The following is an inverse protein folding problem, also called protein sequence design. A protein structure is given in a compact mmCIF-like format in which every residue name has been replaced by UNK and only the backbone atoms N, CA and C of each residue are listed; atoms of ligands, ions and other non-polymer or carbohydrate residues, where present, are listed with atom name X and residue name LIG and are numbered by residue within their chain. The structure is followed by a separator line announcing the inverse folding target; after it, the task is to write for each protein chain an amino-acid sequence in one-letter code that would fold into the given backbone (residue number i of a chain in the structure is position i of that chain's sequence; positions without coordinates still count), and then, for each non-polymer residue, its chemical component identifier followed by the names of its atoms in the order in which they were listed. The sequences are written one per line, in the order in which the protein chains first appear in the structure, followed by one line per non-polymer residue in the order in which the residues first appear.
data_IF_285471096272
#
_entry.id   IF_285471096272
#
_cell.length_a   1.000
_cell.length_b   1.000
_cell.length_c   1.000
_cell.angle_alpha   90.00
_cell.angle_beta   90.00
_cell.angle_gamma   90.00
#
_symmetry.space_group_name_H-M   'P 1'
#
loop_
_entity.id
_entity.type
_entity.pdbx_description
1 polymer ?
#
# COMPACT_ATOMS: atom_id res chain seq x y z
N UNK A 1 5.40 5.50 -3.19
CA UNK A 1 5.01 4.04 -2.20
C UNK A 1 4.85 3.10 -2.70
N UNK A 2 5.44 2.19 -2.43
CA UNK A 2 5.10 0.56 -2.88
C UNK A 2 5.17 -0.35 -1.17
N UNK A 3 4.30 -1.12 -1.00
CA UNK A 3 4.29 -2.21 0.16
C UNK A 3 3.53 -3.62 -0.43
N UNK A 4 3.67 -4.47 0.28
CA UNK A 4 3.01 -6.23 0.33
C UNK A 4 2.16 -5.92 0.78
N UNK A 5 1.02 -7.15 0.58
CA UNK A 5 -0.11 -7.22 1.21
C UNK A 5 0.08 -7.82 3.15
N UNK A 6 1.73 -8.50 3.09
CA UNK A 6 2.49 -8.51 4.77
C UNK A 6 2.85 -7.14 5.28
N UNK A 7 2.93 -5.80 4.92
CA UNK A 7 3.34 -4.94 5.14
C UNK A 7 2.18 -4.22 5.49
N UNK A 8 0.85 -3.70 4.32
CA UNK A 8 -0.11 -3.18 5.00
C UNK A 8 -0.88 -4.01 6.52
N UNK A 9 -1.10 -5.05 6.23
CA UNK A 9 -1.71 -6.10 7.02
C UNK A 9 -0.95 -5.29 8.48
N UNK A 10 0.49 -5.64 8.53
CA UNK A 10 1.08 -5.08 9.88
C UNK A 10 0.87 -4.20 10.08
N UNK A 11 0.51 -2.80 9.19
CA UNK A 11 0.08 -1.71 9.84
C UNK A 11 -1.54 -1.15 10.00
N UNK A 12 -2.38 -2.44 9.86
CA UNK A 12 -3.96 -2.22 10.20
C UNK A 12 -3.44 -2.94 11.45
N UNK A 13 -2.85 -3.96 11.75
CA UNK A 13 -2.66 -4.79 13.54
C UNK A 13 -2.33 -3.48 14.11
N UNK A 14 -1.92 -2.58 13.82
CA UNK A 14 -1.28 -1.50 14.78
C UNK A 14 -2.36 -0.66 15.28
N UNK A 15 -3.89 -0.68 14.48
CA UNK A 15 -4.94 0.30 14.77
C UNK A 15 -6.32 -1.07 15.28
N UNK A 16 -5.93 -2.52 15.20
CA UNK A 16 -7.02 -3.21 15.07
C UNK A 16 -5.91 -4.14 15.65
N UNK A 17 -5.87 -4.88 16.99
CA UNK A 17 -4.70 -5.86 17.28
C UNK A 17 -5.35 -6.91 17.22
N UNK A 18 -6.70 -7.18 17.00
CA UNK A 18 -7.20 -8.85 16.00
C UNK A 18 -7.32 -9.17 14.66
N UNK A 19 -6.67 -7.86 14.27
CA UNK A 19 -6.94 -8.20 12.59
C UNK A 19 -6.07 -9.55 12.41
N UNK A 20 -6.72 -10.51 11.47
CA UNK A 20 -5.53 -11.41 11.02
C UNK A 20 -5.77 -11.54 9.69
N UNK A 21 -5.06 -11.59 8.85
CA UNK A 21 -5.12 -11.81 7.34
C UNK A 21 -4.26 -13.52 6.84
N UNK A 22 -5.15 -14.06 5.68
CA UNK A 22 -4.96 -15.68 5.46
C UNK A 22 -4.67 -15.55 4.14
N UNK A 23 -3.79 -16.00 3.55
CA UNK A 23 -3.48 -15.48 1.90
C UNK A 23 -3.72 -17.07 1.64
N UNK A 24 -4.57 -16.79 0.58
CA UNK A 24 -4.73 -17.72 -1.01
C UNK A 24 -4.79 -17.50 -2.15
N UNK A 25 -3.36 -17.51 -2.85
CA UNK A 25 -2.96 -16.55 -4.02
C UNK A 25 -3.87 -17.59 -5.00
N UNK A 26 -4.41 -16.63 -6.30
CA UNK A 26 -4.91 -17.21 -7.11
C UNK A 26 -4.06 -16.64 -8.47
N UNK A 27 -4.85 -17.00 -9.39
CA UNK A 27 -4.92 -16.35 -11.30
C UNK A 27 -4.26 -14.90 -10.89
N UNK A 28 -4.48 -13.91 -10.26
CA UNK A 28 -4.51 -12.77 -10.04
C UNK A 28 -2.75 -12.74 -9.37
N UNK A 29 -2.12 -13.69 -8.73
CA UNK A 29 -0.53 -13.28 -8.66
C UNK A 29 0.26 -13.28 -9.71
N UNK A 30 0.07 -14.44 -10.97
CA UNK A 30 0.77 -14.16 -11.95
C UNK A 30 0.53 -12.66 -12.74
N UNK A 31 -0.87 -12.09 -12.61
CA UNK A 31 -0.71 -10.82 -12.99
C UNK A 31 0.13 -9.63 -12.49
N UNK A 32 -0.12 -9.77 -10.97
CA UNK A 32 0.76 -8.89 -10.07
C UNK A 32 2.06 -8.83 -9.79
N UNK A 33 2.68 -10.19 -10.40
CA UNK A 33 3.55 -10.76 -10.46
C UNK A 33 4.61 -9.78 -11.68
N UNK A 34 3.60 -9.89 -12.98
CA UNK A 34 4.19 -9.32 -14.07
C UNK A 34 4.31 -7.02 -14.11
N UNK A 35 4.10 -7.27 -12.92
CA UNK A 35 3.86 -5.69 -12.91
C UNK A 35 5.26 -5.20 -12.06
N UNK A 36 5.49 -3.79 -11.98
CA UNK A 36 6.89 -3.60 -11.37
C UNK A 36 6.93 -2.88 -10.06
N UNK A 37 7.05 -3.68 -9.30
CA UNK A 37 7.49 -3.14 -7.73
C UNK A 37 7.56 -2.11 -7.18
N UNK A 38 8.26 -1.25 -7.85
CA UNK A 38 8.07 0.26 -8.23
C UNK A 38 7.98 0.83 -9.01
N UNK A 39 7.91 2.04 -9.13
CA UNK A 39 7.94 3.08 -10.64
C UNK A 39 8.60 4.29 -9.93
N UNK A 40 9.63 4.44 -10.99
CA UNK A 40 10.90 5.65 -11.35
C UNK A 40 9.80 7.17 -11.48
N UNK A 41 9.35 7.86 -10.28
CA UNK A 41 8.59 9.02 -10.27
C UNK A 41 9.42 10.41 -10.47
N UNK A 42 10.73 10.29 -10.82
CA UNK A 42 12.16 11.10 -10.92
C UNK A 42 11.77 12.83 -12.03
N UNK A 43 11.20 12.26 -12.86
CA UNK A 43 10.89 13.51 -14.17
C UNK A 43 9.63 13.83 -13.42
N UNK A 44 8.47 13.30 -12.59
CA UNK A 44 7.71 14.03 -12.51
C UNK A 44 7.44 15.19 -11.43
N UNK A 45 8.76 14.53 -10.22
CA UNK A 45 9.33 15.76 -9.24
C UNK A 45 10.02 16.56 -9.93
N UNK A 46 10.48 16.50 -10.99
CA UNK A 46 11.53 17.84 -11.18
C UNK A 46 10.74 18.59 -12.31
N UNK A 47 9.98 17.92 -13.74
CA UNK A 47 9.07 18.92 -14.09
C UNK A 47 8.04 19.85 -13.43
N UNK A 48 7.35 19.27 -12.71
CA UNK A 48 6.35 19.89 -11.85
C UNK A 48 5.79 19.42 -10.73
N UNK A 49 7.18 19.49 -10.22
CA UNK A 49 7.31 19.22 -8.25
C UNK A 49 6.49 17.79 -7.50
N UNK A 50 5.89 17.25 -8.59
CA UNK A 50 5.46 16.23 -7.92
C UNK A 50 5.84 15.74 -6.83
N UNK A 51 4.91 15.23 -6.12
CA UNK A 51 4.85 15.35 -4.67
C UNK A 51 3.67 14.38 -3.78
N UNK A 52 4.25 12.84 -3.19
CA UNK A 52 2.91 12.29 -2.29
C UNK A 52 3.20 12.98 -1.24
N UNK A 53 1.93 13.24 -0.07
CA UNK A 53 1.58 13.40 1.24
C UNK A 53 1.39 12.50 1.89
N UNK A 54 0.58 11.17 1.45
CA UNK A 54 0.11 10.07 2.06
C UNK A 54 1.43 8.70 2.32
N UNK A 55 1.45 8.17 2.70
CA UNK A 55 2.44 7.35 3.49
C UNK A 55 1.53 5.96 3.88
N UNK A 56 2.13 4.94 4.08
CA UNK A 56 1.41 3.92 4.33
C UNK A 56 0.63 4.25 5.97
N UNK A 57 1.36 4.81 6.79
CA UNK A 57 0.63 4.49 8.37
C UNK A 57 -0.32 5.97 7.97
N UNK A 58 -0.32 6.67 7.22
CA UNK A 58 -1.21 8.05 7.20
C UNK A 58 -2.39 7.25 6.41
N UNK A 59 -2.23 6.73 5.30
CA UNK A 59 -3.31 6.15 4.64
C UNK A 59 -4.07 5.07 5.26
N UNK A 60 -3.64 4.25 5.90
CA UNK A 60 -4.30 2.67 6.90
C UNK A 60 -4.94 3.50 7.57
N UNK A 61 -4.68 4.78 8.39
CA UNK A 61 -5.20 5.19 9.68
C UNK A 61 -6.43 6.28 9.02
N UNK A 62 -6.30 6.72 7.84
CA UNK A 62 -7.17 7.89 7.08
C UNK A 62 -8.51 6.96 6.57
N UNK A 63 -7.72 5.48 6.13
CA UNK A 63 -9.38 4.81 5.50
C UNK A 63 -10.11 4.25 6.97
N UNK A 64 -9.15 3.68 7.75
CA UNK A 64 -10.09 3.09 8.91
C UNK A 64 -10.99 4.16 9.61
N UNK A 65 -10.79 5.40 9.30
CA UNK A 65 -11.51 6.28 10.01
C UNK A 65 -12.97 6.99 9.31
N UNK A 66 -12.72 6.37 8.19
CA UNK A 66 -13.77 7.28 7.35
C UNK A 66 -14.75 6.05 6.80
N UNK A 67 -14.05 4.65 6.68
CA UNK A 67 -15.22 3.25 6.12
C UNK A 67 -15.86 2.51 7.68
N UNK A 68 -16.48 3.27 8.60
CA UNK A 68 -17.09 3.16 9.60
C UNK A 68 -18.54 3.03 9.11
#
# INVERSE_FOLDING_TARGET
MTFTPAEIASEITKHLSDFTVTYQPDFRQSIADSWPGSIDDSVAREDWSWSHDYDLEKMVKEMLDNLK
#
